data_IF_485184883774
#
_entry.id   IF_485184883774
#
_cell.length_a   1.000
_cell.length_b   1.000
_cell.length_c   1.000
_cell.angle_alpha   90.00
_cell.angle_beta   90.00
_cell.angle_gamma   90.00
#
_symmetry.space_group_name_H-M   'P 1'
#
loop_
_entity.id
_entity.type
_entity.pdbx_description
1 polymer ?
#
# COMPACT_ATOMS: atom_id res chain seq x y z
N UNK A 1 -22.18 3.23 -22.64
CA UNK A 1 -22.13 3.61 -21.12
C UNK A 1 -22.49 4.96 -21.27
N UNK A 2 -22.26 5.85 -21.78
CA UNK A 2 -22.49 6.98 -21.45
C UNK A 2 -24.16 7.38 -21.92
N UNK A 3 -24.69 6.72 -23.23
CA UNK A 3 -26.12 7.01 -23.01
C UNK A 3 -26.94 6.07 -22.40
N UNK A 4 -26.45 5.23 -21.68
CA UNK A 4 -27.43 4.54 -20.82
C UNK A 4 -26.96 5.69 -19.26
N UNK A 5 -26.02 6.19 -18.74
CA UNK A 5 -26.25 7.08 -17.72
C UNK A 5 -27.44 8.51 -18.31
N UNK A 6 -27.26 8.69 -19.43
CA UNK A 6 -28.01 10.58 -20.01
C UNK A 6 -29.48 9.88 -19.63
N UNK A 7 -29.85 8.54 -19.91
CA UNK A 7 -31.44 8.03 -20.07
C UNK A 7 -31.33 7.54 -18.62
N UNK A 8 -31.28 7.93 -17.65
CA UNK A 8 -31.49 7.73 -16.56
C UNK A 8 -32.02 8.48 -15.90
N UNK A 9 -32.85 8.62 -14.88
CA UNK A 9 -33.31 9.34 -13.90
C UNK A 9 -31.92 10.30 -12.92
N UNK A 10 -32.41 11.47 -12.86
CA UNK A 10 -31.17 12.50 -12.12
C UNK A 10 -30.88 11.88 -10.51
N UNK A 11 -31.84 11.30 -10.40
CA UNK A 11 -31.60 10.73 -8.95
C UNK A 11 -30.87 9.21 -8.98
N UNK A 12 -30.87 8.67 -10.14
CA UNK A 12 -30.49 7.31 -10.42
C UNK A 12 -29.05 7.33 -10.31
N UNK A 13 -28.95 8.83 -11.40
CA UNK A 13 -27.49 9.28 -11.71
C UNK A 13 -26.71 9.46 -10.22
N UNK A 14 -26.93 10.44 -9.71
CA UNK A 14 -26.60 10.56 -8.70
C UNK A 14 -26.47 9.21 -7.34
N UNK A 15 -27.11 8.69 -7.70
CA UNK A 15 -26.86 7.54 -6.79
C UNK A 15 -25.76 6.62 -7.12
N UNK A 16 -25.60 6.63 -8.66
CA UNK A 16 -24.45 5.74 -9.01
C UNK A 16 -23.25 6.79 -8.94
N UNK A 17 -22.76 8.04 -9.34
CA UNK A 17 -22.17 8.54 -9.11
C UNK A 17 -21.08 8.67 -7.35
N UNK A 18 -22.41 8.53 -6.58
CA UNK A 18 -22.02 8.66 -5.36
C UNK A 18 -21.36 7.40 -4.62
N UNK A 19 -21.85 6.32 -5.31
CA UNK A 19 -21.31 4.89 -5.44
C UNK A 19 -20.23 4.49 -6.16
N UNK A 20 -19.41 5.27 -7.22
CA UNK A 20 -18.37 4.95 -7.79
C UNK A 20 -17.54 5.87 -7.19
N UNK A 21 -17.68 7.36 -6.47
CA UNK A 21 -16.83 7.86 -5.73
C UNK A 21 -16.61 6.94 -4.11
N UNK A 22 -17.17 6.25 -3.38
CA UNK A 22 -17.20 5.47 -2.13
C UNK A 22 -16.30 4.00 -2.77
N UNK A 23 -15.71 3.78 -3.83
CA UNK A 23 -15.11 2.90 -4.13
C UNK A 23 -14.05 3.60 -4.60
N UNK A 24 -13.29 4.38 -4.38
CA UNK A 24 -12.37 5.38 -4.92
C UNK A 24 -11.35 5.24 -4.12
N UNK A 25 -11.45 5.64 -2.47
CA UNK A 25 -10.61 4.87 -1.58
C UNK A 25 -10.14 3.94 -1.11
N UNK A 26 -10.71 2.89 -1.73
CA UNK A 26 -10.19 1.18 -2.36
C UNK A 26 -9.75 1.07 -3.13
N UNK A 27 -9.44 1.53 -4.24
CA UNK A 27 -8.80 1.63 -5.15
C UNK A 27 -7.41 2.22 -4.87
N UNK A 28 -7.65 3.49 -4.48
CA UNK A 28 -6.29 3.96 -4.30
C UNK A 28 -5.63 3.36 -3.52
N UNK A 29 -6.09 2.54 -2.31
CA UNK A 29 -5.51 1.66 -1.45
C UNK A 29 -4.79 0.55 -1.84
N UNK A 30 -5.58 0.11 -3.03
CA UNK A 30 -5.12 -1.60 -3.57
C UNK A 30 -4.31 -1.12 -4.63
N UNK A 31 -4.25 0.10 -5.16
CA UNK A 31 -3.59 -0.07 -6.80
C UNK A 31 -2.32 1.03 -6.37
N UNK A 32 -1.73 1.49 -5.34
CA UNK A 32 -0.61 2.45 -4.86
C UNK A 32 -0.13 1.67 -4.09
N UNK A 33 1.46 2.50 -3.40
CA UNK A 33 2.61 1.75 -2.28
C UNK A 33 1.59 2.37 -0.83
N UNK A 34 0.58 3.11 -0.91
CA UNK A 34 -0.15 3.64 0.32
C UNK A 34 -0.26 2.07 1.36
N UNK A 35 -0.98 0.99 0.90
CA UNK A 35 -0.92 -0.07 1.45
C UNK A 35 0.34 -0.62 2.26
N UNK A 36 1.49 -0.76 1.24
CA UNK A 36 2.97 -1.08 1.94
C UNK A 36 3.08 -0.12 3.10
N UNK A 37 3.26 1.15 2.50
CA UNK A 37 3.89 2.42 4.10
C UNK A 37 2.56 1.74 5.56
N UNK A 38 1.37 1.83 4.81
CA UNK A 38 0.70 1.57 5.81
C UNK A 38 0.58 0.33 6.95
N UNK A 39 1.22 -0.64 6.08
CA UNK A 39 1.50 -2.23 6.88
C UNK A 39 2.53 -2.24 7.59
N UNK A 40 3.93 -1.45 7.15
CA UNK A 40 5.38 -1.53 7.36
C UNK A 40 5.04 -0.71 8.65
N UNK A 41 4.39 0.72 8.91
CA UNK A 41 4.38 1.24 9.90
C UNK A 41 3.25 0.87 11.05
N UNK A 42 2.38 0.29 10.69
CA UNK A 42 1.72 -0.53 11.39
C UNK A 42 2.76 -1.78 12.61
N UNK A 43 3.40 -2.53 11.77
CA UNK A 43 3.91 -3.67 12.55
C UNK A 43 5.35 -2.95 13.19
N UNK A 44 5.86 -1.36 12.77
CA UNK A 44 6.49 -0.80 13.75
C UNK A 44 6.03 -0.41 15.00
N UNK A 45 4.95 -0.06 14.57
CA UNK A 45 4.17 0.59 16.10
C UNK A 45 4.28 -0.55 16.97
N UNK A 46 3.79 -2.12 16.22
CA UNK A 46 3.44 -3.03 17.08
C UNK A 46 4.78 -3.60 17.70
N UNK A 47 5.96 -3.02 16.74
CA UNK A 47 7.15 -3.82 17.34
C UNK A 47 7.58 -3.05 18.56
N UNK A 48 7.33 -1.53 18.36
CA UNK A 48 7.51 -0.66 19.55
C UNK A 48 6.91 -0.73 20.76
N UNK A 49 5.61 -1.72 20.16
CA UNK A 49 4.96 -1.63 21.63
C UNK A 49 3.60 -0.40 22.38
N UNK A 50 3.85 0.79 20.98
CA UNK A 50 3.28 1.81 21.26
C UNK A 50 1.58 1.95 20.56
N UNK A 51 1.48 3.22 20.79
CA UNK A 51 -0.01 3.10 20.19
C UNK A 51 -0.09 4.71 19.37
N UNK A 52 1.26 5.22 20.08
CA UNK A 52 1.75 6.30 19.60
C UNK A 52 2.49 6.67 18.24
N UNK A 53 2.25 7.08 17.08
CA UNK A 53 1.58 8.60 16.73
C UNK A 53 -0.17 7.87 16.60
N UNK A 54 -0.95 8.48 16.67
CA UNK A 54 -2.11 8.02 16.21
C UNK A 54 -2.75 7.79 14.87
N UNK A 55 -3.38 7.08 14.40
CA UNK A 55 -3.76 6.14 13.71
C UNK A 55 -3.92 7.29 12.63
N UNK A 56 -4.91 8.70 12.56
CA UNK A 56 -4.75 9.32 11.89
C UNK A 56 -3.54 10.21 10.81
N UNK A 57 -2.64 10.21 12.32
CA UNK A 57 -1.23 11.13 11.69
C UNK A 57 -0.70 9.48 11.02
N UNK A 58 -0.41 8.47 11.29
CA UNK A 58 0.46 7.72 10.38
C UNK A 58 -0.64 7.60 9.09
N UNK A 59 -1.92 7.52 9.24
CA UNK A 59 -2.25 7.72 7.54
C UNK A 59 -2.31 8.58 6.91
N UNK A 60 -2.28 9.78 7.74
CA UNK A 60 -1.75 11.12 6.75
C UNK A 60 0.13 11.20 6.15
N UNK A 61 0.46 10.69 7.16
CA UNK A 61 2.03 10.22 6.80
C UNK A 61 2.11 9.27 5.28
N UNK A 62 1.55 8.06 5.44
CA UNK A 62 1.78 7.33 4.44
C UNK A 62 1.06 7.87 3.25
N UNK A 63 -0.01 9.00 3.08
CA UNK A 63 -0.52 9.20 2.01
C UNK A 63 0.47 10.52 1.60
N UNK A 64 0.98 11.13 2.06
CA UNK A 64 2.18 11.88 1.65
C UNK A 64 3.28 11.13 1.44
N UNK A 65 3.76 10.07 1.56
CA UNK A 65 4.61 9.21 1.43
C UNK A 65 4.23 8.56 -0.21
N UNK A 66 3.09 7.97 0.01
CA UNK A 66 2.40 7.87 -1.80
C UNK A 66 2.47 8.86 -2.37
N UNK A 67 2.41 9.77 -2.39
CA UNK A 67 2.08 10.83 -3.29
C UNK A 67 3.58 11.56 -3.64
N UNK A 68 4.54 11.37 -2.84
CA UNK A 68 5.89 11.77 -3.23
C UNK A 68 6.56 10.82 -4.08
N UNK A 69 6.30 8.79 -3.65
CA UNK A 69 6.53 8.08 -4.51
C UNK A 69 6.05 8.28 -6.04
N UNK A 70 4.85 8.28 -6.17
CA UNK A 70 3.76 8.08 -7.51
C UNK A 70 3.85 10.00 -7.88
N UNK A 71 4.45 10.50 -7.61
CA UNK A 71 3.63 11.76 -8.21
C UNK A 71 4.37 11.93 -9.71
N UNK A 72 5.22 11.23 -10.21
CA UNK A 72 5.19 11.23 -11.82
C UNK A 72 4.41 10.56 -11.92
N UNK A 73 3.78 9.30 -11.28
CA UNK A 73 2.67 8.49 -12.10
C UNK A 73 1.61 9.21 -12.23
N UNK A 74 1.09 9.82 -10.81
CA UNK A 74 -0.34 10.92 -11.61
C UNK A 74 0.16 11.83 -12.16
N UNK A 75 0.58 12.34 -12.56
CA UNK A 75 1.33 13.32 -13.45
C UNK A 75 1.20 12.60 -14.77
N UNK A 76 1.62 11.64 -15.24
CA UNK A 76 1.74 11.04 -16.49
C UNK A 76 0.11 10.24 -16.94
N UNK A 77 -0.54 9.83 -15.84
CA UNK A 77 -2.04 9.77 -15.98
C UNK A 77 -3.26 10.97 -16.01
N UNK A 78 -2.68 12.31 -15.77
CA UNK A 78 -2.72 13.33 -16.14
C UNK A 78 -3.04 13.99 -17.31
N UNK A 79 -1.16 13.77 -17.61
CA UNK A 79 -1.37 14.08 -19.26
C UNK A 79 -1.90 13.20 -20.27
N UNK A 80 -1.67 11.85 -20.27
CA UNK A 80 -2.37 11.02 -20.84
C UNK A 80 -3.56 10.70 -21.13
N UNK A 81 -4.83 10.68 -19.80
CA UNK A 81 -5.94 10.92 -19.95
C UNK A 81 -6.86 12.57 -20.21
N UNK A 82 -5.80 13.51 -20.21
CA UNK A 82 -6.21 14.47 -20.69
C UNK A 82 -6.43 15.02 -22.02
N UNK A 83 -5.45 14.61 -23.21
CA UNK A 83 -5.59 14.35 -24.17
C UNK A 83 -6.75 13.61 -24.90
N UNK A 84 -7.17 12.50 -24.80
CA UNK A 84 -8.66 11.67 -25.23
C UNK A 84 -9.88 12.75 -24.71
N UNK A 85 -10.09 13.40 -23.70
CA UNK A 85 -10.79 14.41 -22.77
C UNK A 85 -11.06 15.66 -24.11
N UNK A 86 -9.97 16.06 -24.04
CA UNK A 86 -9.99 17.30 -24.86
C UNK A 86 -10.40 17.58 -26.52
N UNK A 87 -10.23 16.19 -27.22
CA UNK A 87 -10.19 15.96 -28.15
C UNK A 87 -11.65 15.50 -28.52
N UNK A 88 -12.01 14.34 -28.06
CA UNK A 88 -13.52 13.36 -28.44
C UNK A 88 -14.51 13.60 -27.01
N UNK A 89 -14.14 13.80 -25.74
CA UNK A 89 -14.83 14.19 -24.82
C UNK A 89 -15.16 12.94 -24.04
N UNK A 90 -14.28 11.68 -24.59
CA UNK A 90 -15.24 10.15 -24.67
C UNK A 90 -14.65 9.85 -22.89
N UNK A 91 -14.93 9.93 -21.86
CA UNK A 91 -14.91 9.29 -20.48
C UNK A 91 -13.82 8.03 -20.64
N UNK A 92 -14.59 7.01 -21.10
CA UNK A 92 -13.90 5.65 -21.20
C UNK A 92 -12.67 5.97 -21.73
N UNK A 93 -12.62 6.42 -23.17
CA UNK A 93 -10.96 6.71 -23.55
C UNK A 93 -9.93 7.42 -23.03
N UNK A 94 -10.65 8.03 -21.98
CA UNK A 94 -9.70 8.95 -21.02
C UNK A 94 -9.17 8.09 -19.58
N UNK A 95 -10.28 7.34 -19.38
CA UNK A 95 -9.99 6.35 -18.45
C UNK A 95 -8.79 5.51 -19.08
N UNK A 96 -9.24 4.75 -20.10
CA UNK A 96 -8.25 3.54 -20.49
C UNK A 96 -7.05 4.08 -20.67
N UNK A 97 -6.70 5.00 -21.40
CA UNK A 97 -5.58 5.91 -21.76
C UNK A 97 -4.57 6.17 -20.21
N UNK A 98 -5.59 7.14 -18.97
CA UNK A 98 -5.14 7.47 -18.34
C UNK A 98 -4.56 6.71 -17.06
N UNK A 99 -5.04 5.66 -17.46
CA UNK A 99 -4.29 4.04 -16.42
C UNK A 99 -3.84 3.56 -16.59
N UNK A 100 -3.00 3.75 -17.76
CA UNK A 100 -1.99 3.03 -18.52
C UNK A 100 -0.60 3.49 -17.38
N UNK A 101 -0.74 4.41 -17.10
CA UNK A 101 0.70 4.38 -16.21
C UNK A 101 1.04 4.16 -15.05
N UNK A 102 -0.49 3.74 -14.61
CA UNK A 102 -0.80 3.31 -13.24
C UNK A 102 -0.47 1.47 -13.32
N UNK A 103 -1.07 1.11 -14.49
CA UNK A 103 -0.43 -0.46 -14.51
C UNK A 103 1.19 -1.03 -15.44
N UNK A 104 1.42 0.21 -15.69
CA UNK A 104 2.85 -0.04 -15.98
C UNK A 104 3.74 -0.01 -14.79
N UNK A 105 3.36 0.72 -13.97
CA UNK A 105 4.35 1.34 -12.03
C UNK A 105 3.36 0.11 -11.70
N UNK A 106 2.30 -0.59 -11.73
CA UNK A 106 2.01 -1.95 -10.75
C UNK A 106 2.91 -2.80 -11.32
N UNK A 107 3.11 -3.26 -12.48
CA UNK A 107 3.77 -4.46 -13.23
C UNK A 107 5.06 -4.12 -12.91
N UNK A 108 5.63 -3.24 -12.50
CA UNK A 108 7.12 -3.16 -12.26
C UNK A 108 7.46 -3.52 -10.98
N UNK A 109 6.29 -3.14 -9.97
CA UNK A 109 6.44 -3.43 -8.67
C UNK A 109 6.55 -5.16 -8.30
N UNK A 110 5.18 -5.47 -9.20
CA UNK A 110 4.88 -6.92 -8.80
C UNK A 110 6.06 -7.50 -9.26
N UNK A 111 6.21 -8.56 -8.59
CA UNK A 111 7.24 -10.19 -8.78
C UNK A 111 6.82 -11.17 -9.58
N UNK A 112 7.62 -11.03 -10.75
CA UNK A 112 7.32 -12.30 -11.44
C UNK A 112 6.44 -13.62 -11.57
N UNK A 113 6.98 -14.57 -10.29
CA UNK A 113 5.90 -15.22 -9.69
C UNK A 113 4.66 -14.83 -9.40
N UNK A 114 4.55 -13.94 -8.83
CA UNK A 114 2.92 -13.74 -8.06
C UNK A 114 2.39 -13.01 -9.97
N UNK A 115 2.73 -12.44 -10.61
CA UNK A 115 2.54 -11.88 -12.16
C UNK A 115 1.74 -13.42 -12.68
N UNK A 116 2.88 -13.99 -12.61
CA UNK A 116 2.51 -15.56 -13.71
C UNK A 116 1.48 -16.24 -13.02
N UNK A 117 1.67 -16.51 -11.33
CA UNK A 117 0.52 -17.16 -10.69
C UNK A 117 -1.16 -16.59 -11.09
N UNK A 118 -1.30 -15.13 -11.34
CA UNK A 118 -2.57 -14.90 -11.43
C UNK A 118 -3.24 -14.86 -13.02
N UNK A 119 -1.80 -15.18 -13.89
CA UNK A 119 -1.78 -15.18 -15.44
C UNK A 119 -2.37 -16.01 -15.72
N UNK A 120 -1.82 -16.89 -15.08
CA UNK A 120 -2.16 -18.92 -15.55
C UNK A 120 -3.15 -19.22 -15.08
N UNK A 121 -3.78 -18.94 -13.79
CA UNK A 121 -5.00 -18.95 -13.68
C UNK A 121 -6.27 -18.26 -14.17
N UNK A 122 -5.78 -17.34 -15.42
CA UNK A 122 -6.94 -16.56 -15.80
C UNK A 122 -6.63 -17.19 -17.72
N UNK A 123 -5.75 -17.62 -17.92
CA UNK A 123 -5.46 -17.62 -19.51
C UNK A 123 -4.94 -19.27 -19.08
N UNK A 124 -5.25 -20.03 -20.53
CA UNK A 124 -4.65 -21.36 -20.43
C UNK A 124 -3.47 -21.36 -21.58
N UNK A 125 -3.06 -20.20 -22.19
CA UNK A 125 -1.72 -20.13 -22.62
C UNK A 125 -1.17 -18.84 -22.02
N UNK A 126 0.12 -18.39 -22.01
CA UNK A 126 0.64 -17.31 -21.51
C UNK A 126 -0.23 -16.42 -22.90
N UNK A 127 -0.22 -14.96 -22.19
CA UNK A 127 0.07 -13.92 -23.36
C UNK A 127 1.26 -13.67 -24.09
N UNK A 128 1.12 -13.32 -24.88
CA UNK A 128 2.48 -13.05 -25.67
C UNK A 128 3.41 -11.35 -25.10
N UNK A 129 2.34 -10.83 -24.88
CA UNK A 129 2.82 -9.67 -24.89
C UNK A 129 2.55 -9.01 -23.27
N UNK A 130 3.49 -8.65 -22.66
CA UNK A 130 3.30 -7.74 -21.53
C UNK A 130 1.82 -6.81 -21.52
N UNK A 131 1.47 -6.22 -22.75
CA UNK A 131 0.23 -4.95 -22.57
C UNK A 131 -0.78 -6.29 -23.06
N UNK A 132 -0.97 -7.11 -23.36
CA UNK A 132 -2.44 -8.48 -23.60
C UNK A 132 -2.88 -8.45 -21.95
N UNK A 133 -1.79 -8.43 -20.64
CA UNK A 133 -2.20 -8.40 -19.39
C UNK A 133 -3.02 -7.36 -19.37
N UNK A 134 -4.51 -7.41 -18.24
CA UNK A 134 -5.42 -6.90 -17.77
C UNK A 134 -5.39 -5.83 -16.43
N UNK A 135 -5.88 -4.56 -16.23
CA UNK A 135 -5.02 -4.17 -14.92
C UNK A 135 -6.00 -5.53 -14.26
N UNK A 136 -7.00 -5.78 -14.42
CA UNK A 136 -7.39 -6.69 -13.39
C UNK A 136 -7.00 -7.73 -13.10
N UNK A 137 -5.83 -8.73 -14.03
CA UNK A 137 -4.92 -9.49 -13.10
C UNK A 137 -4.04 -9.08 -13.31
N UNK A 138 -2.84 -7.92 -12.70
CA UNK A 138 -2.22 -7.17 -12.58
C UNK A 138 -2.46 -6.69 -10.89
N UNK A 139 -3.84 -6.68 -10.91
CA UNK A 139 -3.57 -5.53 -9.53
C UNK A 139 -3.88 -6.66 -8.28
N UNK A 140 -4.17 -8.16 -8.65
CA UNK A 140 -4.29 -8.60 -7.05
C UNK A 140 -2.81 -9.32 -7.70
N UNK A 141 -1.96 -9.70 -7.91
CA UNK A 141 -0.56 -9.99 -8.33
C UNK A 141 -0.12 -8.69 -7.70
N UNK A 142 -0.11 -7.10 -7.67
CA UNK A 142 0.40 -5.80 -7.29
C UNK A 142 0.34 -6.24 -5.80
N UNK A 143 -1.17 -6.10 -5.10
CA UNK A 143 -1.45 -6.37 -4.08
C UNK A 143 -0.86 -7.11 -3.29
N UNK A 144 -0.98 -8.88 -3.67
CA UNK A 144 -0.02 -9.87 -3.30
C UNK A 144 1.44 -9.96 -3.42
N UNK A 145 2.40 -9.27 -3.87
CA UNK A 145 3.30 -8.94 -4.19
C UNK A 145 3.97 -7.63 -2.85
N UNK A 146 3.31 -6.24 -3.00
CA UNK A 146 2.53 -5.15 -1.72
C UNK A 146 3.11 -6.22 -0.52
N UNK A 147 2.02 -6.60 -0.17
CA UNK A 147 1.76 -7.23 1.14
C UNK A 147 3.28 -8.53 1.00
N UNK A 148 3.49 -9.03 0.65
CA UNK A 148 5.05 -9.93 0.82
C UNK A 148 6.02 -8.83 1.16
N UNK A 149 6.58 -7.81 0.65
CA UNK A 149 7.49 -6.79 0.58
C UNK A 149 7.23 -6.16 2.11
N UNK A 150 5.77 -5.85 2.07
CA UNK A 150 5.45 -4.93 3.43
C UNK A 150 5.85 -6.09 5.03
N UNK A 151 5.83 -7.36 4.57
CA UNK A 151 5.98 -8.38 5.83
C UNK A 151 7.48 -8.16 6.11
N UNK A 152 8.17 -8.76 4.87
CA UNK A 152 9.35 -8.78 4.60
C UNK A 152 10.42 -7.42 5.36
N UNK A 153 10.13 -6.30 4.95
CA UNK A 153 10.67 -5.05 5.52
C UNK A 153 9.93 -5.07 6.97
N UNK A 154 8.41 -5.11 7.85
CA UNK A 154 7.99 -5.37 8.86
C UNK A 154 8.95 -6.18 9.87
N UNK A 155 9.39 -7.49 9.49
CA UNK A 155 10.30 -8.24 9.93
C UNK A 155 11.38 -7.70 10.32
N UNK A 156 11.93 -7.09 9.38
CA UNK A 156 13.13 -6.86 9.59
C UNK A 156 13.38 -5.71 10.37
N UNK A 157 12.65 -4.63 10.44
CA UNK A 157 12.40 -4.00 11.53
C UNK A 157 11.92 -4.09 13.02
N UNK A 158 11.15 -5.40 13.11
CA UNK A 158 10.82 -6.15 13.97
C UNK A 158 11.91 -7.06 15.43
N UNK A 159 12.84 -7.30 14.36
CA UNK A 159 13.98 -7.95 15.10
C UNK A 159 14.51 -7.58 16.21
N UNK A 160 15.03 -6.05 16.15
CA UNK A 160 15.78 -5.68 17.17
C UNK A 160 15.15 -5.23 18.32
N UNK A 161 13.58 -5.25 18.20
CA UNK A 161 13.07 -5.11 19.16
C UNK A 161 12.12 -6.23 19.80
N UNK A 162 11.96 -7.55 19.10
CA UNK A 162 12.52 -9.21 19.98
C UNK A 162 13.47 -9.11 20.92
N UNK A 163 14.49 -8.71 20.06
CA UNK A 163 16.11 -8.76 20.51
C UNK A 163 15.85 -8.30 22.05
N UNK A 164 15.50 -7.44 22.24
CA UNK A 164 15.33 -6.49 23.69
C UNK A 164 14.29 -6.59 24.45
N UNK A 165 13.02 -7.68 24.39
CA UNK A 165 12.14 -7.83 24.84
C UNK A 165 13.00 -9.18 25.32
N UNK A 166 13.35 -10.05 24.68
CA UNK A 166 13.76 -11.29 25.02
C UNK A 166 15.85 -10.99 26.14
N UNK A 167 15.85 -9.40 25.94
CA UNK A 167 17.11 -9.96 27.09
C UNK A 167 16.42 -9.49 27.92
N UNK A 168 15.44 -8.29 28.05
CA UNK A 168 14.50 -8.29 29.29
C UNK A 168 14.41 -9.23 30.14
N UNK A 169 13.61 -9.79 29.54
CA UNK A 169 12.86 -10.86 30.10
C UNK A 169 13.72 -12.04 30.54
N UNK A 170 14.81 -12.25 30.08
CA UNK A 170 15.94 -12.78 30.69
C UNK A 170 16.76 -12.08 31.66
N UNK A 171 17.02 -11.04 31.63
CA UNK A 171 17.44 -10.11 33.15
C UNK A 171 16.09 -10.13 34.31
N UNK A 172 15.05 -10.16 33.67
CA UNK A 172 13.92 -10.29 34.94
C UNK A 172 13.51 -11.66 35.69
N UNK A 173 13.79 -12.52 34.37
CA UNK A 173 14.20 -14.00 35.19
C UNK A 173 15.17 -14.11 35.97
N UNK A 174 16.50 -13.59 36.04
CA UNK A 174 17.64 -14.19 36.80
C UNK A 174 17.33 -13.38 38.12
N UNK A 175 16.73 -11.90 38.38
CA UNK A 175 16.57 -11.54 39.22
C UNK A 175 15.58 -11.57 40.28
N UNK A 176 14.53 -13.29 39.65
CA UNK A 176 13.47 -13.61 40.45
C UNK A 176 11.45 -12.68 40.05
N UNK A 177 11.81 -11.96 39.14
CA UNK A 177 11.00 -10.90 38.91
C UNK A 177 10.53 -11.41 38.35
N UNK A 178 9.33 -12.67 38.39
CA UNK A 178 8.32 -13.26 37.51
C UNK A 178 7.27 -12.81 37.20
N UNK A 179 6.73 -11.89 38.09
CA UNK A 179 5.23 -10.91 37.68
C UNK A 179 5.57 -10.02 37.00
N UNK A 180 6.34 -9.36 36.55
CA UNK A 180 6.89 -8.56 35.68
C UNK A 180 6.52 -8.75 34.53
N UNK A 181 5.49 -7.97 33.58
CA UNK A 181 5.93 -8.32 32.13
C UNK A 181 7.24 -7.60 31.76
N UNK A 182 7.84 -8.61 30.86
CA UNK A 182 9.18 -7.72 30.32
C UNK A 182 8.82 -7.01 29.14
N UNK A 183 7.30 -6.78 28.55
CA UNK A 183 7.35 -5.65 27.12
C UNK A 183 7.35 -4.00 27.81
N UNK A 184 6.50 -3.99 29.08
CA UNK A 184 6.42 -2.86 29.65
C UNK A 184 7.79 -2.39 29.77
N UNK A 185 8.40 -3.16 30.46
CA UNK A 185 9.70 -3.07 30.85
C UNK A 185 10.78 -2.37 29.94
N UNK A 186 10.77 -2.92 29.01
CA UNK A 186 11.44 -3.18 27.23
C UNK A 186 11.22 -1.62 26.99
N UNK A 187 9.64 -0.94 27.12
CA UNK A 187 9.18 0.13 26.31
C UNK A 187 10.00 1.06 26.26
N UNK A 188 10.60 1.61 27.69
CA UNK A 188 11.72 3.15 27.01
C UNK A 188 13.28 2.47 26.57
N UNK A 189 13.80 1.34 26.90
CA UNK A 189 14.64 0.78 25.80
C UNK A 189 14.51 1.25 24.75
N UNK A 190 13.35 0.56 24.27
CA UNK A 190 13.29 0.61 22.48
C UNK A 190 12.65 1.59 22.30
N UNK A 191 11.98 3.23 22.94
CA UNK A 191 11.99 4.46 22.65
C UNK A 191 13.05 4.74 22.57
N UNK A 192 14.66 4.50 23.40
CA UNK A 192 15.80 5.16 23.57
C UNK A 192 16.42 4.36 22.35
N UNK A 193 16.63 3.19 21.66
CA UNK A 193 17.22 3.21 21.01
C UNK A 193 16.71 3.36 19.45
N UNK A 194 15.66 3.37 19.13
CA UNK A 194 14.68 4.00 18.19
C UNK A 194 15.34 5.71 18.25
N UNK A 195 15.15 5.97 18.61
CA UNK A 195 15.56 7.97 18.80
C UNK A 195 16.97 7.47 18.20
N UNK A 196 17.48 6.43 18.87
CA UNK A 196 19.60 7.43 18.67
C UNK A 196 20.04 6.42 17.27
N UNK A 197 18.83 5.90 16.98
CA UNK A 197 19.30 5.22 15.83
C UNK A 197 18.72 5.99 14.57
N UNK A 198 17.89 7.34 14.62
CA UNK A 198 17.01 8.26 13.53
C UNK A 198 16.34 7.00 12.72
N UNK A 199 15.27 5.94 14.03
CA UNK A 199 14.98 4.89 13.22
C UNK A 199 13.49 5.79 12.15
N UNK A 200 13.03 6.77 12.43
CA UNK A 200 12.19 7.54 11.58
C UNK A 200 12.78 7.30 9.88
N UNK A 201 13.94 8.40 9.80
CA UNK A 201 14.84 8.55 8.77
C UNK A 201 15.11 7.08 8.24
N UNK A 202 15.28 6.26 8.73
CA UNK A 202 16.18 4.69 8.42
C UNK A 202 15.31 3.93 7.57
N UNK A 203 13.76 3.96 7.95
CA UNK A 203 12.69 3.46 7.47
C UNK A 203 12.13 4.19 6.16
N UNK A 204 11.73 5.41 6.63
CA UNK A 204 11.75 6.49 5.44
C UNK A 204 12.54 6.30 4.06
N UNK A 205 13.94 6.23 4.44
CA UNK A 205 14.96 6.36 3.60
C UNK A 205 14.90 4.62 2.92
N UNK A 206 14.53 3.47 3.44
CA UNK A 206 14.26 2.08 3.21
C UNK A 206 13.52 1.77 2.29
#
# INVERSE_FOLDING_TARGET
MDSVIKDMNPVLQMLTVMSLFSLLPFVFCCMTCFLRFTIVFSLLKTAMGVQVPPAIVTIGLCMILTFYTMGGVFQQMYERGSVPYQKTGNLIATIDEGSKPLKEFMMKQTRENDLAFFVELKHKTPPKSPEDITIWEVAPAYILSELKTAFEIGFVVFVPFIVLDLVVANILLALGMFMLSPTIISLPFKLLIFIAVDGWALIVQG
#
